data_IF_596918297635
#
_entry.id   IF_596918297635
#
_cell.length_a   1.000
_cell.length_b   1.000
_cell.length_c   1.000
_cell.angle_alpha   90.00
_cell.angle_beta   90.00
_cell.angle_gamma   90.00
#
_symmetry.space_group_name_H-M   'P 1'
#
loop_
_entity.id
_entity.type
_entity.pdbx_description
1 polymer ?
#
# COMPACT_ATOMS: atom_id res chain seq x y z
N UNK A 1 14.92 15.57 23.99
CA UNK A 1 13.64 14.86 22.98
C UNK A 1 13.93 13.53 22.75
N UNK A 2 13.23 12.72 23.64
CA UNK A 2 14.04 11.13 23.31
C UNK A 2 13.62 10.90 21.52
N UNK A 3 14.01 10.63 20.93
CA UNK A 3 13.91 10.00 19.67
C UNK A 3 14.29 8.52 19.17
N UNK A 4 13.25 7.99 19.38
CA UNK A 4 13.13 6.35 19.35
C UNK A 4 13.09 6.37 18.06
N UNK A 5 14.52 5.56 17.08
CA UNK A 5 14.88 5.24 16.34
C UNK A 5 13.56 4.95 15.35
N UNK A 6 13.87 5.72 13.65
CA UNK A 6 12.84 5.07 13.21
C UNK A 6 12.25 4.03 12.87
N UNK A 7 10.87 3.18 12.86
CA UNK A 7 10.62 1.96 12.42
C UNK A 7 10.99 1.76 10.77
N UNK A 8 11.04 0.18 10.43
CA UNK A 8 11.18 0.26 8.87
C UNK A 8 10.31 -0.83 8.96
N UNK A 9 9.86 -1.16 7.59
CA UNK A 9 9.41 -2.64 7.73
C UNK A 9 9.02 -2.62 6.01
N UNK A 10 8.84 -4.02 5.30
CA UNK A 10 8.85 -4.23 3.89
C UNK A 10 7.61 -5.43 4.04
N UNK A 11 6.70 -5.37 2.89
CA UNK A 11 5.70 -6.30 2.68
C UNK A 11 6.03 -6.86 1.28
N UNK A 12 6.16 -8.14 0.96
CA UNK A 12 6.45 -9.21 -0.13
C UNK A 12 5.67 -10.27 -0.16
N UNK A 13 5.10 -10.96 -1.12
CA UNK A 13 4.87 -12.31 -1.50
C UNK A 13 5.20 -13.44 -0.78
N UNK A 14 4.12 -13.86 -0.66
CA UNK A 14 4.87 -15.17 0.33
C UNK A 14 4.96 -16.19 -0.72
N UNK A 15 5.60 -17.52 0.51
CA UNK A 15 5.58 -18.89 -0.58
C UNK A 15 4.57 -19.50 -0.82
N UNK A 16 3.45 -19.51 -0.06
CA UNK A 16 2.52 -20.07 0.38
C UNK A 16 1.25 -19.67 -0.45
N UNK A 17 1.22 -18.38 -0.80
CA UNK A 17 0.28 -17.52 -1.33
C UNK A 17 -0.07 -16.13 -0.35
N UNK A 18 -0.51 -15.36 -0.51
CA UNK A 18 -0.58 -14.18 0.56
C UNK A 18 0.95 -13.07 0.84
N UNK A 19 0.80 -12.26 1.41
CA UNK A 19 1.28 -11.03 1.30
C UNK A 19 2.40 -11.58 2.84
N UNK A 20 3.66 -11.46 3.15
CA UNK A 20 4.65 -11.29 4.06
C UNK A 20 4.83 -10.39 4.33
N UNK A 21 4.91 -10.07 5.77
CA UNK A 21 5.06 -8.65 6.37
C UNK A 21 6.38 -9.11 7.20
N UNK A 22 7.64 -8.06 7.14
CA UNK A 22 8.67 -8.26 8.39
C UNK A 22 8.82 -6.77 8.34
N UNK A 23 8.99 -6.42 9.39
CA UNK A 23 8.82 -5.41 10.36
C UNK A 23 9.32 -5.07 11.68
N UNK A 24 10.53 -4.17 11.94
CA UNK A 24 11.49 -4.02 12.97
C UNK A 24 11.65 -2.52 13.65
N UNK A 25 11.23 -1.91 14.59
CA UNK A 25 11.54 -0.90 14.70
C UNK A 25 13.45 -0.69 15.13
N UNK A 26 13.95 0.67 14.65
CA UNK A 26 15.27 0.55 14.37
C UNK A 26 15.81 1.27 13.15
N UNK A 27 17.14 1.26 13.15
CA UNK A 27 17.40 2.14 11.73
C UNK A 27 17.26 0.67 10.91
N UNK A 28 17.47 0.42 9.47
CA UNK A 28 17.14 -0.20 8.46
C UNK A 28 18.05 -1.17 8.45
N UNK A 29 19.25 -1.05 9.10
CA UNK A 29 20.27 -1.86 9.51
C UNK A 29 19.58 -3.76 10.35
N UNK A 30 18.56 -2.99 11.22
CA UNK A 30 17.82 -4.09 12.40
C UNK A 30 17.05 -4.87 11.42
N UNK A 31 16.45 -4.03 10.62
CA UNK A 31 15.65 -4.83 9.59
C UNK A 31 15.91 -5.35 8.71
N UNK A 32 17.05 -5.43 8.08
CA UNK A 32 18.20 -6.28 7.02
C UNK A 32 18.27 -7.45 8.04
N UNK A 33 18.74 -7.77 9.36
CA UNK A 33 19.47 -8.45 9.80
C UNK A 33 18.43 -9.22 10.95
N UNK A 34 17.14 -8.79 10.58
CA UNK A 34 15.82 -10.07 11.28
C UNK A 34 15.44 -10.92 10.03
N UNK A 35 15.29 -9.83 8.90
CA UNK A 35 15.53 -10.32 7.41
C UNK A 35 16.40 -11.65 7.10
N UNK A 36 17.51 -11.52 7.41
CA UNK A 36 18.59 -12.25 7.18
C UNK A 36 18.29 -13.72 8.20
N UNK A 37 18.06 -13.13 9.32
CA UNK A 37 17.56 -14.52 10.23
C UNK A 37 16.69 -15.06 10.10
N UNK A 38 15.49 -14.45 9.03
CA UNK A 38 14.81 -15.18 8.45
C UNK A 38 14.61 -15.69 7.14
N UNK A 39 16.12 -16.45 6.94
CA UNK A 39 16.29 -17.03 5.34
C UNK A 39 16.01 -18.36 5.34
N UNK A 40 15.74 -19.04 6.07
CA UNK A 40 15.34 -20.10 6.13
C UNK A 40 13.86 -20.43 5.87
N UNK A 41 12.94 -19.23 6.07
CA UNK A 41 11.32 -19.12 5.55
C UNK A 41 11.37 -18.59 4.67
N UNK A 42 11.96 -17.23 3.87
CA UNK A 42 11.47 -16.34 3.01
C UNK A 42 11.97 -16.94 1.45
N UNK A 43 12.91 -17.91 2.14
CA UNK A 43 13.14 -18.43 0.22
C UNK A 43 13.56 -17.83 -0.53
N UNK A 44 14.88 -17.11 -0.48
CA UNK A 44 15.79 -16.24 -0.93
C UNK A 44 15.60 -16.62 -2.70
N UNK A 45 15.91 -18.24 -2.81
CA UNK A 45 16.36 -18.90 -4.17
C UNK A 45 15.24 -19.00 -5.32
N UNK A 46 13.65 -18.77 -4.34
CA UNK A 46 12.71 -18.49 -5.48
C UNK A 46 12.69 -17.76 -6.49
N UNK A 47 12.25 -17.81 -8.20
CA UNK A 47 12.27 -17.02 -8.49
C UNK A 47 10.29 -16.45 -8.72
N UNK A 48 10.82 -15.44 -8.70
CA UNK A 48 9.55 -14.68 -9.06
C UNK A 48 9.11 -13.72 -10.41
N UNK A 49 7.85 -14.32 -11.48
CA UNK A 49 8.47 -13.75 -12.78
C UNK A 49 7.43 -12.39 -12.45
N UNK A 50 6.39 -12.21 -11.34
CA UNK A 50 5.32 -11.17 -11.06
C UNK A 50 5.97 -10.75 -9.87
N UNK A 51 6.16 -9.78 -8.94
CA UNK A 51 6.58 -9.79 -7.53
C UNK A 51 6.05 -8.43 -7.56
N UNK A 52 5.23 -7.71 -6.35
CA UNK A 52 5.21 -6.51 -5.98
C UNK A 52 5.81 -6.66 -4.43
N UNK A 53 6.71 -5.63 -4.29
CA UNK A 53 7.62 -5.70 -2.72
C UNK A 53 6.90 -3.71 -2.47
N UNK A 54 6.71 -3.27 -1.04
CA UNK A 54 6.48 -2.76 -0.47
C UNK A 54 7.28 -2.43 0.45
N UNK A 55 7.89 -0.88 0.65
CA UNK A 55 8.71 -0.75 1.93
C UNK A 55 8.67 0.56 2.69
N UNK A 56 8.69 0.82 3.55
CA UNK A 56 8.30 2.21 4.08
C UNK A 56 9.11 2.29 5.56
N UNK A 57 9.58 3.37 5.60
CA UNK A 57 11.05 4.12 6.84
C UNK A 57 9.86 5.41 7.46
N UNK A 58 9.57 4.78 8.41
CA UNK A 58 8.24 5.89 9.09
C UNK A 58 9.14 6.43 10.34
N UNK A 59 8.90 7.95 10.53
CA UNK A 59 9.11 9.21 11.16
C UNK A 59 7.71 9.02 12.24
N UNK A 60 8.38 8.47 13.72
CA UNK A 60 7.03 8.59 14.75
C UNK A 60 6.52 9.62 15.11
N UNK A 61 5.60 10.25 14.73
CA UNK A 61 5.09 11.70 15.02
C UNK A 61 3.48 11.23 16.26
N UNK A 62 2.93 10.54 15.88
CA UNK A 62 2.33 9.69 17.19
C UNK A 62 2.34 7.65 17.35
N UNK A 63 2.05 7.87 18.29
CA UNK A 63 2.47 6.28 18.99
C UNK A 63 3.91 6.15 19.35
N UNK A 64 4.08 5.21 20.40
CA UNK A 64 5.22 4.35 20.72
C UNK A 64 5.75 4.09 19.76
N UNK A 65 6.64 4.11 19.24
CA UNK A 65 7.61 3.16 17.97
C UNK A 65 7.46 1.61 18.59
N UNK A 66 7.06 1.28 17.61
CA UNK A 66 6.78 -0.18 18.05
C UNK A 66 6.86 -1.15 16.52
N UNK A 67 6.85 -2.62 16.38
CA UNK A 67 6.94 -3.10 15.22
C UNK A 67 5.17 -2.91 14.74
N UNK A 68 4.60 -3.01 15.90
CA UNK A 68 2.73 -2.74 15.48
C UNK A 68 2.69 -1.74 14.72
N UNK A 69 3.09 -0.65 15.53
CA UNK A 69 2.78 0.89 14.72
C UNK A 69 4.15 1.09 13.39
N UNK A 70 4.43 0.00 13.10
CA UNK A 70 5.05 -0.06 11.72
C UNK A 70 5.04 -0.46 10.61
N UNK A 71 4.91 0.58 9.22
CA UNK A 71 4.58 0.25 7.74
C UNK A 71 5.40 -1.39 7.63
N UNK A 72 4.57 -1.89 6.55
CA UNK A 72 3.37 -1.56 6.12
C UNK A 72 2.17 -2.22 7.04
N UNK A 73 0.83 -1.10 6.75
CA UNK A 73 -0.64 -1.66 7.98
C UNK A 73 -1.02 -2.73 6.94
N UNK A 74 -1.41 -3.53 8.03
CA UNK A 74 -2.79 -4.78 7.10
C UNK A 74 -4.12 -4.24 7.88
N UNK A 75 -4.92 -5.35 6.49
CA UNK A 75 -6.29 -5.40 7.38
C UNK A 75 -6.91 -6.00 8.22
N UNK A 76 -6.01 -7.52 8.26
CA UNK A 76 -6.17 -8.30 9.35
C UNK A 76 -4.88 -9.20 9.38
N UNK A 77 -5.37 -10.04 10.25
CA UNK A 77 -4.28 -11.14 10.17
C UNK A 77 -3.78 -11.89 9.16
N UNK A 78 -4.25 -12.05 8.30
CA UNK A 78 -4.20 -13.12 6.96
C UNK A 78 -3.78 -11.72 6.07
N UNK A 79 -3.53 -10.48 6.59
CA UNK A 79 -3.31 -9.88 4.99
C UNK A 79 -3.32 -9.66 4.22
N UNK A 80 -4.91 -9.38 4.34
CA UNK A 80 -5.40 -9.14 2.82
C UNK A 80 -5.41 -8.02 1.95
N UNK A 81 -5.50 -6.94 2.99
CA UNK A 81 -4.78 -5.62 1.90
C UNK A 81 -4.03 -5.07 3.14
N UNK A 82 -2.50 -4.85 2.30
CA UNK A 82 -1.61 -3.91 2.61
C UNK A 82 -1.04 -2.57 2.42
N UNK A 83 -1.25 -1.83 3.27
CA UNK A 83 -1.11 0.00 2.82
C UNK A 83 0.62 0.66 3.57
N UNK A 84 1.10 0.93 2.66
CA UNK A 84 1.97 2.38 3.18
C UNK A 84 1.34 3.49 2.84
N UNK A 85 1.65 4.27 4.29
CA UNK A 85 1.37 5.70 4.37
C UNK A 85 1.83 6.79 4.92
N UNK A 86 1.51 7.86 5.21
CA UNK A 86 2.43 8.93 6.12
C UNK A 86 1.43 8.88 6.98
N UNK A 87 0.34 9.14 7.67
CA UNK A 87 -0.56 9.00 8.43
C UNK A 87 -1.36 8.36 9.33
N UNK A 88 -2.41 7.32 8.95
CA UNK A 88 -3.50 6.25 9.80
C UNK A 88 -3.27 5.35 9.47
N UNK A 89 -3.79 4.22 10.53
CA UNK A 89 -3.78 2.91 10.36
C UNK A 89 -5.11 2.34 9.79
N UNK A 90 -6.09 3.45 9.91
CA UNK A 90 -7.12 3.12 9.63
C UNK A 90 -7.40 2.76 7.97
N UNK A 91 -6.58 3.43 6.99
CA UNK A 91 -6.64 3.02 5.64
C UNK A 91 -7.15 1.49 5.78
N UNK A 92 -6.28 0.66 6.22
CA UNK A 92 -6.19 -0.75 5.92
C UNK A 92 -7.48 -1.74 6.17
N UNK A 93 -8.16 -1.21 7.14
CA UNK A 93 -9.48 -1.28 7.72
C UNK A 93 -10.46 -1.13 6.73
N UNK A 94 -10.59 0.31 6.29
CA UNK A 94 -11.52 0.75 5.42
C UNK A 94 -11.59 0.30 4.18
N UNK A 95 -10.04 -0.01 3.58
CA UNK A 95 -10.38 -0.54 2.22
C UNK A 95 -10.80 -2.22 2.16
N UNK A 96 -10.32 -3.14 3.28
CA UNK A 96 -11.10 -4.01 3.61
C UNK A 96 -12.86 -4.00 3.82
N UNK A 97 -13.24 -3.02 4.53
CA UNK A 97 -14.60 -3.15 4.50
C UNK A 97 -15.50 -2.75 3.43
N UNK A 98 -14.57 -1.62 2.48
CA UNK A 98 -15.13 -1.94 0.92
C UNK A 98 -15.38 -2.63 0.25
N UNK A 99 -14.19 -3.72 0.32
CA UNK A 99 -14.20 -4.73 -0.40
C UNK A 99 -15.12 -5.94 -0.11
N UNK A 100 -15.21 -5.70 1.01
CA UNK A 100 -16.46 -6.66 1.88
C UNK A 100 -17.47 -6.20 1.11
N UNK A 101 -18.28 -5.11 1.14
CA UNK A 101 -19.51 -4.16 0.24
C UNK A 101 -19.56 -4.51 -0.88
N UNK A 102 -18.33 -4.41 -1.42
CA UNK A 102 -18.68 -4.61 -3.30
C UNK A 102 -17.74 -5.22 -3.32
N UNK A 103 -17.71 -6.54 -3.67
CA UNK A 103 -16.98 -7.39 -3.49
C UNK A 103 -16.30 -7.86 -5.33
N UNK A 104 -16.79 -6.74 -6.07
CA UNK A 104 -16.83 -6.89 -7.72
C UNK A 104 -16.38 -5.58 -7.90
N UNK A 105 -15.71 -4.64 -6.70
CA UNK A 105 -15.05 -3.55 -7.40
C UNK A 105 -13.53 -4.07 -7.96
N UNK A 106 -13.22 -3.56 -8.96
CA UNK A 106 -11.78 -3.14 -9.89
C UNK A 106 -10.82 -2.82 -8.62
N UNK A 107 -9.31 -3.31 -8.17
CA UNK A 107 -8.84 -2.93 -7.32
C UNK A 107 -8.05 -0.81 -7.03
N UNK A 108 -8.48 -0.93 -7.97
CA UNK A 108 -8.42 0.74 -8.36
C UNK A 108 -9.87 1.03 -8.07
N UNK A 109 -10.89 0.92 -8.35
CA UNK A 109 -12.66 1.44 -7.65
C UNK A 109 -12.43 1.53 -6.12
N UNK A 110 -11.77 0.45 -5.91
CA UNK A 110 -11.78 0.34 -3.89
C UNK A 110 -10.86 1.26 -3.58
N UNK A 111 -9.81 2.14 -3.98
CA UNK A 111 -9.30 2.84 -3.33
C UNK A 111 -9.36 3.90 -4.21
N UNK A 112 -9.95 4.48 -5.05
CA UNK A 112 -10.73 5.63 -5.39
C UNK A 112 -12.37 5.63 -4.15
N UNK A 113 -13.14 4.69 -3.99
CA UNK A 113 -13.95 5.06 -2.58
C UNK A 113 -13.06 5.27 -1.27
N UNK A 114 -11.63 4.64 -1.28
CA UNK A 114 -10.99 4.71 -0.18
C UNK A 114 -10.83 6.21 0.21
N UNK A 115 -10.01 6.70 -0.84
CA UNK A 115 -9.37 8.32 -0.82
C UNK A 115 -10.57 9.47 -0.77
N UNK A 116 -11.74 9.13 -1.27
CA UNK A 116 -13.27 9.79 -1.06
C UNK A 116 -13.70 10.41 0.50
N UNK A 117 -13.22 8.98 1.26
CA UNK A 117 -13.60 9.35 3.13
C UNK A 117 -12.20 9.98 3.67
N UNK A 118 -11.23 10.21 3.22
CA UNK A 118 -9.92 10.77 3.33
C UNK A 118 -9.76 11.93 3.23
N UNK A 119 -9.46 12.95 4.48
CA UNK A 119 -9.38 13.98 4.42
C UNK A 119 -7.44 14.57 4.88
N UNK A 120 -7.05 15.60 4.40
CA UNK A 120 -5.59 15.73 4.96
C UNK A 120 -4.97 15.29 3.64
N UNK A 121 -4.03 15.33 4.22
CA UNK A 121 -2.65 15.61 3.12
C UNK A 121 -1.88 14.04 2.83
N UNK A 122 -1.93 12.67 2.09
CA UNK A 122 -1.55 11.50 2.14
C UNK A 122 -0.74 11.12 1.19
N UNK A 123 0.10 10.21 1.07
CA UNK A 123 0.73 9.84 -0.30
C UNK A 123 0.51 7.73 0.08
N UNK A 124 -0.07 6.99 -0.44
CA UNK A 124 -0.44 5.97 -0.53
C UNK A 124 0.10 5.01 -1.28
N UNK A 125 0.42 3.76 -0.74
CA UNK A 125 0.70 2.70 -1.93
C UNK A 125 -0.02 1.31 -0.96
N UNK A 126 -1.21 0.56 -2.22
CA UNK A 126 -1.40 -0.63 -1.72
C UNK A 126 -1.44 -1.70 -2.53
N UNK A 127 -1.33 -2.85 -1.58
CA UNK A 127 -1.22 -4.30 -2.10
C UNK A 127 -2.30 -5.19 -1.60
N UNK A 128 -2.53 -5.50 -2.16
CA UNK A 128 -3.86 -6.98 -1.68
C UNK A 128 -3.06 -8.49 -2.14
N UNK A 129 -4.11 -9.60 -1.73
CA UNK A 129 -3.44 -10.74 -2.23
C UNK A 129 -4.81 -11.23 -3.14
N UNK A 130 -5.39 -10.25 -3.05
CA UNK A 130 -7.11 -10.55 -3.79
C UNK A 130 -6.75 -9.98 -5.10
N UNK A 131 -5.94 -9.18 -5.38
CA UNK A 131 -5.49 -8.57 -6.57
C UNK A 131 -4.03 -8.74 -6.73
N UNK A 132 -3.08 -10.24 -6.93
CA UNK A 132 -2.09 -10.66 -7.31
C UNK A 132 -1.48 -9.84 -8.46
N UNK A 133 0.03 -9.07 -8.35
CA UNK A 133 0.68 -8.34 -9.00
C UNK A 133 -0.11 -7.08 -9.58
N UNK A 134 -0.66 -6.24 -8.61
CA UNK A 134 -1.29 -5.08 -8.98
C UNK A 134 -0.97 -4.28 -7.68
N UNK A 135 -0.50 -3.10 -8.17
CA UNK A 135 0.04 -1.95 -7.29
C UNK A 135 -0.82 -0.85 -7.86
N UNK A 136 -1.34 -0.29 -6.47
CA UNK A 136 -2.58 1.17 -6.68
C UNK A 136 -1.85 2.30 -5.80
N UNK A 137 -1.56 3.47 -5.87
CA UNK A 137 -0.91 3.94 -5.74
C UNK A 137 -1.59 5.78 -5.86
N UNK A 138 -1.58 6.64 -4.93
CA UNK A 138 -2.29 7.80 -5.23
C UNK A 138 -1.84 8.69 -3.89
N UNK A 139 -1.82 10.32 -4.12
CA UNK A 139 -1.53 11.21 -3.42
C UNK A 139 -2.40 12.11 -3.21
N UNK A 140 -2.70 12.96 -2.39
CA UNK A 140 -2.53 14.53 -2.48
C UNK A 140 -1.93 15.40 -1.48
N UNK A 141 -1.65 15.93 -1.88
CA UNK A 141 -0.78 17.24 -0.89
C UNK A 141 0.63 16.71 -0.48
N UNK A 142 0.84 15.12 -0.67
CA UNK A 142 2.09 14.61 -0.03
C UNK A 142 2.94 14.26 -1.83
N UNK A 143 4.43 14.33 -1.78
CA UNK A 143 5.07 13.92 -3.01
C UNK A 143 4.75 12.11 -3.32
N UNK A 144 5.34 11.96 -4.48
CA UNK A 144 4.47 10.74 -5.22
C UNK A 144 5.25 10.40 -6.40
N UNK A 145 5.73 9.61 -7.03
CA UNK A 145 6.25 9.39 -8.33
C UNK A 145 6.60 7.76 -8.61
N UNK A 146 6.20 7.91 -10.02
CA UNK A 146 6.63 6.07 -10.45
C UNK A 146 7.66 6.27 -11.13
N UNK A 147 8.73 5.40 -11.05
CA UNK A 147 9.91 4.99 -12.12
C UNK A 147 9.76 3.78 -12.46
N UNK A 148 9.84 3.70 -14.26
CA UNK A 148 9.32 2.50 -14.85
C UNK A 148 10.99 2.11 -15.70
N UNK A 149 10.88 1.00 -15.58
CA UNK A 149 12.20 0.93 -16.31
C UNK A 149 11.57 -0.69 -16.70
N UNK A 150 12.19 -1.25 -18.13
CA UNK A 150 12.39 -2.38 -19.28
C UNK A 150 13.11 -2.21 -20.04
N UNK A 151 13.22 -3.18 -20.80
CA UNK A 151 14.03 -3.45 -22.02
C UNK A 151 14.08 -2.99 -23.37
N UNK A 152 12.11 -3.05 -23.18
CA UNK A 152 11.85 -3.10 -24.50
C UNK A 152 11.71 -1.25 -24.63
N UNK A 153 11.37 -0.72 -26.11
CA UNK A 153 10.97 0.04 -25.71
C UNK A 153 9.13 0.70 -25.64
N UNK A 154 9.23 1.68 -24.60
CA UNK A 154 7.75 2.01 -24.49
C UNK A 154 7.12 2.59 -25.14
N UNK A 155 5.70 2.24 -25.25
CA UNK A 155 4.77 2.43 -26.33
C UNK A 155 4.40 4.20 -26.45
N UNK A 156 4.56 4.72 -25.16
CA UNK A 156 3.95 5.74 -25.32
C UNK A 156 4.60 6.57 -23.60
N UNK A 157 5.96 7.39 -24.17
CA UNK A 157 5.95 8.78 -22.87
C UNK A 157 5.22 9.79 -22.01
N UNK A 158 3.86 9.76 -22.75
CA UNK A 158 2.81 10.05 -21.98
C UNK A 158 1.69 9.21 -21.49
N UNK A 159 1.38 9.49 -20.12
CA UNK A 159 0.28 8.55 -19.84
C UNK A 159 -0.88 9.26 -19.67
N UNK A 160 -2.00 8.70 -20.29
CA UNK A 160 -2.61 10.04 -20.20
C UNK A 160 -3.89 9.80 -18.87
N UNK A 161 -4.68 10.34 -18.47
CA UNK A 161 -5.40 11.00 -17.20
C UNK A 161 -6.89 10.38 -17.68
N UNK A 162 -7.14 8.92 -17.18
CA UNK A 162 -8.27 8.00 -17.41
C UNK A 162 -9.88 9.04 -16.42
N UNK A 163 -10.51 8.98 -16.92
CA UNK A 163 -11.69 9.39 -15.50
C UNK A 163 -12.43 8.26 -15.39
N UNK A 164 -12.86 7.72 -14.25
CA UNK A 164 -14.16 7.00 -14.15
C UNK A 164 -15.54 7.38 -15.23
N UNK A 165 -16.46 6.58 -15.53
CA UNK A 165 -17.70 6.90 -16.35
C UNK A 165 -18.54 7.52 -15.59
N UNK A 166 -19.13 8.64 -15.96
CA UNK A 166 -19.61 9.40 -14.20
C UNK A 166 -20.79 8.70 -14.38
N UNK A 167 -21.12 8.27 -12.66
CA UNK A 167 -22.19 8.27 -12.20
C UNK A 167 -23.62 8.66 -12.89
N UNK A 168 -24.24 8.95 -13.03
CA UNK A 168 -25.69 9.05 -13.72
C UNK A 168 -26.24 10.82 -13.02
N UNK A 169 -26.07 11.26 -13.37
CA UNK A 169 -26.75 13.24 -13.70
C UNK A 169 -27.50 13.42 -12.55
N UNK A 170 -26.34 14.71 -11.87
CA UNK A 170 -27.41 15.39 -11.59
C UNK A 170 -28.61 16.25 -11.82
N UNK A 171 -29.73 15.79 -11.24
CA UNK A 171 -30.48 16.17 -11.80
C UNK A 171 -30.33 17.69 -11.35
N UNK A 172 -30.59 18.72 -12.53
CA UNK A 172 -30.52 19.84 -12.14
C UNK A 172 -32.13 20.29 -12.07
N UNK A 173 -32.11 20.54 -10.32
CA UNK A 173 -33.54 21.02 -9.77
C UNK A 173 -33.26 22.22 -10.83
N UNK A 174 -34.74 22.39 -11.36
CA UNK A 174 -35.72 23.18 -12.30
C UNK A 174 -36.12 23.79 -11.07
N UNK A 175 -35.70 24.95 -11.12
CA UNK A 175 -36.56 26.31 -10.39
C UNK A 175 -37.44 27.05 -11.05
N UNK A 176 -38.75 26.49 -9.94
CA UNK A 176 -39.70 27.15 -10.40
C UNK A 176 -40.05 28.71 -10.26
#
# INVERSE_FOLDING_TARGET
VYCPLPPSGIGIDSTTEGVTLVKQTGKVKCLRDKIEAQKDTLDFDRELNIHIGIAHTRWATHGVPSDINSHPQRSDELNEFVVVHNDTEIIAKLIKHLHTLHPSYSFRELVEQVIQQLEGAFALAFKSKHFPGELVTTRRGSPLLVGIKTKEKLSSDHIPILYSKDSPEKVELQGS
#
